data_IF_125881448302
#
_entry.id   IF_125881448302
#
_cell.length_a   1.000
_cell.length_b   1.000
_cell.length_c   1.000
_cell.angle_alpha   90.00
_cell.angle_beta   90.00
_cell.angle_gamma   90.00
#
_symmetry.space_group_name_H-M   'P 1'
#
loop_
_entity.id
_entity.type
_entity.pdbx_description
1 polymer ?
#
# COMPACT_ATOMS: atom_id res chain seq x y z
N UNK A 1 -45.06 -9.34 -9.28
CA UNK A 1 -43.82 -8.33 -9.27
C UNK A 1 -42.54 -9.61 -9.03
N UNK A 2 -41.59 -9.61 -9.08
CA UNK A 2 -40.46 -10.72 -8.93
C UNK A 2 -39.48 -9.36 -8.36
N UNK A 3 -38.96 -9.47 -6.70
CA UNK A 3 -38.43 -8.87 -6.11
C UNK A 3 -36.91 -9.18 -7.06
N UNK A 4 -36.33 -8.37 -7.40
CA UNK A 4 -34.69 -8.14 -7.90
C UNK A 4 -34.62 -8.04 -5.91
N UNK A 5 -33.58 -9.08 -5.96
CA UNK A 5 -32.80 -8.91 -4.55
C UNK A 5 -31.04 -9.36 -4.37
N UNK A 6 -31.02 -8.80 -6.01
CA UNK A 6 -29.34 -9.55 -6.53
C UNK A 6 -28.69 -8.14 -6.78
N UNK A 7 -28.79 -6.87 -6.26
CA UNK A 7 -27.98 -5.92 -6.11
C UNK A 7 -26.83 -5.79 -5.04
N UNK A 8 -27.62 -6.20 -3.88
CA UNK A 8 -26.46 -6.31 -2.83
C UNK A 8 -25.66 -7.27 -2.51
N UNK A 9 -25.91 -8.68 -3.44
CA UNK A 9 -24.58 -9.56 -2.87
C UNK A 9 -23.27 -9.73 -3.91
N UNK A 10 -23.13 -8.58 -4.92
CA UNK A 10 -22.03 -8.56 -5.63
C UNK A 10 -20.80 -7.09 -4.95
N UNK A 11 -21.67 -6.33 -3.74
CA UNK A 11 -21.01 -5.79 -2.93
C UNK A 11 -20.46 -6.34 -1.76
N UNK A 12 -20.61 -7.71 -1.16
CA UNK A 12 -20.10 -8.38 -0.32
C UNK A 12 -19.33 -9.17 -0.30
N UNK A 13 -19.00 -9.21 -1.11
CA UNK A 13 -17.71 -10.32 -2.12
C UNK A 13 -16.50 -9.63 -1.83
N UNK A 14 -17.09 -8.15 -2.03
CA UNK A 14 -15.29 -6.97 -1.96
C UNK A 14 -14.54 -7.11 -0.92
N UNK A 15 -15.31 -7.25 0.63
CA UNK A 15 -15.45 -7.09 1.55
C UNK A 15 -15.14 -8.21 2.64
N UNK A 16 -15.32 -9.78 1.51
CA UNK A 16 -15.05 -10.82 2.76
C UNK A 16 -13.66 -11.06 3.06
N UNK A 17 -13.69 -11.22 4.82
CA UNK A 17 -12.62 -11.52 5.37
C UNK A 17 -12.07 -12.57 4.71
N UNK A 18 -12.27 -14.04 3.61
CA UNK A 18 -11.33 -14.71 2.69
C UNK A 18 -10.72 -13.89 1.72
N UNK A 19 -11.50 -12.89 1.34
CA UNK A 19 -10.97 -12.54 0.43
C UNK A 19 -9.74 -11.52 0.29
N UNK A 20 -9.83 -10.98 1.73
CA UNK A 20 -8.98 -9.75 2.66
C UNK A 20 -7.63 -11.12 2.93
N UNK A 21 -7.97 -12.52 3.58
CA UNK A 21 -6.80 -13.39 3.95
C UNK A 21 -5.36 -13.50 2.88
N UNK A 22 -6.73 -13.71 1.93
CA UNK A 22 -6.07 -14.16 0.45
C UNK A 22 -5.18 -13.27 -0.29
N UNK A 23 -5.69 -11.42 -0.48
CA UNK A 23 -4.99 -10.68 -0.96
C UNK A 23 -3.43 -10.16 -0.23
N UNK A 24 -3.53 -10.54 1.40
CA UNK A 24 -2.65 -10.30 1.91
C UNK A 24 -1.74 -11.56 1.89
N UNK A 25 -1.97 -12.54 1.94
CA UNK A 25 -1.02 -13.29 1.24
C UNK A 25 -0.04 -13.17 -0.01
N UNK A 26 -1.01 -12.95 -1.03
CA UNK A 26 -0.37 -11.93 -2.42
C UNK A 26 0.57 -10.84 -2.44
N UNK A 27 0.44 -10.25 -1.38
CA UNK A 27 1.16 -9.11 -1.10
C UNK A 27 2.12 -9.36 -0.15
N UNK A 28 1.95 -9.86 0.75
CA UNK A 28 3.43 -10.71 1.49
C UNK A 28 4.53 -11.44 0.43
N UNK A 29 3.56 -12.43 0.04
CA UNK A 29 4.76 -13.32 -1.59
C UNK A 29 5.05 -12.38 -2.17
N UNK A 30 4.76 -11.10 -2.84
CA UNK A 30 5.52 -10.18 -3.36
C UNK A 30 5.99 -9.50 -2.86
N UNK A 31 6.23 -8.76 -1.67
CA UNK A 31 6.66 -7.85 -1.25
C UNK A 31 8.13 -8.74 -0.99
N UNK A 32 8.20 -9.91 -0.27
CA UNK A 32 9.89 -10.32 -0.44
C UNK A 32 10.90 -10.52 -1.30
N UNK A 33 10.06 -9.94 -2.67
CA UNK A 33 10.99 -9.89 -3.48
C UNK A 33 11.84 -8.84 -3.89
N UNK A 34 10.68 -7.72 -3.14
CA UNK A 34 11.13 -6.26 -3.50
C UNK A 34 11.71 -5.08 -2.20
N UNK A 35 11.57 -5.98 -0.85
CA UNK A 35 11.67 -5.61 0.31
C UNK A 35 12.85 -4.29 0.26
N UNK A 36 14.03 -4.98 -0.12
CA UNK A 36 15.12 -4.34 0.28
C UNK A 36 15.08 -2.77 -0.60
N UNK A 37 15.03 -2.93 -1.86
CA UNK A 37 14.96 -1.93 -2.66
C UNK A 37 13.79 -0.75 -2.26
N UNK A 38 12.62 -1.04 -1.10
CA UNK A 38 11.55 -0.66 -1.04
C UNK A 38 12.44 -0.22 0.64
N UNK A 39 13.22 -0.80 1.25
CA UNK A 39 14.17 -0.41 2.61
C UNK A 39 15.05 0.74 2.15
N UNK A 40 15.77 0.96 1.14
CA UNK A 40 16.78 0.94 0.68
C UNK A 40 15.96 2.83 0.40
N UNK A 41 14.74 2.90 -0.31
CA UNK A 41 13.91 3.72 -1.07
C UNK A 41 13.67 4.24 0.23
N UNK A 42 13.06 3.88 1.67
CA UNK A 42 12.84 4.35 2.70
C UNK A 42 13.51 5.30 3.37
N UNK A 43 14.65 4.73 3.80
CA UNK A 43 15.87 5.33 3.90
C UNK A 43 16.08 6.40 2.98
N UNK A 44 16.21 6.39 1.98
CA UNK A 44 16.78 7.92 1.22
C UNK A 44 16.06 8.55 1.25
N UNK A 45 14.58 8.56 1.48
CA UNK A 45 13.46 9.84 1.92
C UNK A 45 13.69 10.39 2.70
N UNK A 46 13.64 9.37 4.29
CA UNK A 46 13.97 9.77 5.75
C UNK A 46 15.31 10.87 5.50
N UNK A 47 16.44 10.08 5.07
CA UNK A 47 17.36 10.65 5.20
C UNK A 47 17.70 12.35 4.25
N UNK A 48 16.81 12.22 3.35
CA UNK A 48 17.07 13.61 2.20
C UNK A 48 16.43 14.57 2.97
N UNK A 49 15.45 14.16 3.99
CA UNK A 49 14.19 15.22 4.71
C UNK A 49 13.29 15.86 4.04
N UNK A 50 12.88 14.41 2.95
CA UNK A 50 11.61 14.51 2.52
C UNK A 50 10.04 14.36 3.02
N UNK A 51 10.70 13.38 4.36
CA UNK A 51 9.49 13.06 5.21
C UNK A 51 10.19 11.74 5.67
N UNK A 52 9.51 11.60 7.09
CA UNK A 52 9.61 10.65 8.20
C UNK A 52 8.52 9.48 7.94
N UNK A 53 7.54 9.66 7.09
CA UNK A 53 6.59 9.12 7.02
C UNK A 53 6.58 8.59 5.27
N UNK A 54 7.64 7.73 4.96
CA UNK A 54 7.39 7.21 3.90
C UNK A 54 6.31 6.03 2.96
N UNK A 55 5.84 6.38 2.04
CA UNK A 55 4.55 5.68 1.63
C UNK A 55 4.58 4.84 0.15
N UNK A 56 4.59 3.69 0.02
CA UNK A 56 5.08 2.58 -1.24
C UNK A 56 3.59 2.05 -1.56
N UNK A 57 3.35 2.44 -2.65
CA UNK A 57 1.78 2.12 -3.39
C UNK A 57 2.50 0.32 -3.83
N UNK A 58 1.59 -0.30 -3.93
CA UNK A 58 1.23 -1.43 -4.50
C UNK A 58 0.01 -1.59 -5.44
N UNK A 59 0.27 -1.99 -6.72
CA UNK A 59 -0.78 -1.65 -7.47
C UNK A 59 -0.76 -2.63 -8.73
N UNK A 60 -1.93 -3.15 -9.10
CA UNK A 60 -1.94 -3.53 -10.60
C UNK A 60 -2.30 -2.31 -11.80
N UNK A 61 -2.57 -1.59 -11.43
CA UNK A 61 -3.43 -0.48 -12.28
C UNK A 61 -1.92 0.33 -12.55
N UNK A 62 -2.67 1.01 -13.79
CA UNK A 62 -1.99 2.27 -14.09
C UNK A 62 -2.33 3.41 -13.49
N UNK A 63 -0.93 4.30 -12.53
CA UNK A 63 -1.29 5.05 -11.83
C UNK A 63 -0.66 6.44 -11.08
N UNK A 64 -1.13 7.55 -11.22
CA UNK A 64 -0.34 8.70 -10.97
C UNK A 64 -0.47 9.22 -10.19
N UNK A 65 0.42 8.47 -8.79
CA UNK A 65 0.54 8.61 -7.60
C UNK A 65 1.66 8.12 -7.42
N UNK A 66 3.14 9.21 -6.59
CA UNK A 66 4.14 8.80 -6.27
C UNK A 66 4.60 8.28 -7.79
N UNK A 67 5.89 7.86 -7.27
CA UNK A 67 7.15 8.05 -8.61
C UNK A 67 7.05 6.37 -8.54
N UNK A 68 7.47 5.91 -9.92
CA UNK A 68 7.44 4.55 -10.46
C UNK A 68 8.96 4.10 -9.71
N UNK A 69 9.22 3.15 -8.83
CA UNK A 69 10.31 2.53 -7.95
C UNK A 69 10.70 1.32 -8.49
N UNK A 70 9.61 0.40 -9.30
CA UNK A 70 9.41 -1.28 -9.33
C UNK A 70 8.78 -1.08 -9.98
N UNK A 71 8.91 -1.83 -11.03
CA UNK A 71 7.64 -2.11 -12.40
C UNK A 71 7.63 -3.39 -12.06
N UNK A 72 5.98 -3.99 -12.24
CA UNK A 72 6.00 -5.54 -12.48
C UNK A 72 7.09 -6.39 -13.31
N UNK A 73 6.41 -7.61 -13.02
CA UNK A 73 8.34 -8.34 -13.40
C UNK A 73 9.29 -7.91 -13.27
N UNK A 74 9.75 -7.05 -12.92
CA UNK A 74 11.37 -6.69 -12.63
C UNK A 74 12.32 -7.19 -12.04
N UNK A 75 11.43 -7.52 -10.93
CA UNK A 75 12.17 -8.38 -9.69
C UNK A 75 11.06 -9.92 -9.29
N UNK A 76 11.24 -9.89 -10.57
CA UNK A 76 10.11 -11.47 -10.76
C UNK A 76 8.26 -11.11 -9.86
N UNK A 77 8.81 -9.77 -9.15
CA UNK A 77 7.45 -9.43 -8.80
C UNK A 77 5.91 -9.22 -9.57
N UNK A 78 5.29 -9.26 -9.14
CA UNK A 78 3.67 -8.81 -9.75
C UNK A 78 2.69 -7.72 -9.89
N UNK A 79 3.67 -7.25 -8.97
CA UNK A 79 2.31 -5.85 -8.78
C UNK A 79 3.64 -4.59 -8.93
N UNK A 80 3.49 -3.30 -9.86
CA UNK A 80 3.74 -2.25 -9.36
C UNK A 80 4.19 -1.69 -8.12
N UNK A 81 5.24 -1.22 -8.25
CA UNK A 81 5.49 -0.30 -6.56
C UNK A 81 6.20 1.08 -6.82
N UNK A 82 5.34 2.33 -6.43
CA UNK A 82 5.72 3.57 -6.33
C UNK A 82 6.23 3.99 -5.20
N UNK A 83 6.95 4.73 -5.44
CA UNK A 83 6.99 5.52 -4.16
C UNK A 83 6.88 6.67 -3.39
N UNK A 84 6.49 7.41 -2.44
CA UNK A 84 5.76 8.25 -1.98
C UNK A 84 5.47 8.52 -0.41
N UNK A 85 5.24 9.51 0.27
CA UNK A 85 5.24 9.95 1.50
C UNK A 85 4.00 10.76 1.97
N UNK A 86 3.47 10.57 3.20
CA UNK A 86 2.43 11.25 4.09
C UNK A 86 2.12 12.64 3.21
N UNK A 87 3.14 13.31 3.03
CA UNK A 87 2.51 14.71 2.78
C UNK A 87 1.90 14.87 1.19
N UNK A 88 2.23 13.65 0.34
CA UNK A 88 1.60 13.59 -1.20
C UNK A 88 0.40 13.10 -0.94
N UNK A 89 0.33 11.87 -0.07
CA UNK A 89 -1.31 11.66 0.29
C UNK A 89 -2.64 12.41 0.89
N UNK A 90 -2.18 13.75 1.86
CA UNK A 90 -2.58 14.76 2.69
C UNK A 90 -2.79 15.62 1.38
N UNK A 91 -2.27 15.86 0.20
CA UNK A 91 -2.71 16.56 -0.62
C UNK A 91 -3.32 16.58 -1.50
N UNK A 92 -3.04 15.28 -2.02
CA UNK A 92 -4.48 14.29 -2.60
C UNK A 92 -5.60 13.76 -1.58
N UNK A 93 -5.91 14.43 -1.06
CA UNK A 93 -7.13 14.07 0.00
C UNK A 93 -7.42 12.86 0.07
N UNK A 94 -6.19 11.74 0.41
CA UNK A 94 -6.05 10.45 0.38
C UNK A 94 -5.70 10.47 2.05
N UNK A 95 -5.35 11.03 2.40
CA UNK A 95 -5.04 11.18 4.05
C UNK A 95 -5.85 12.53 4.55
N UNK A 96 -7.36 12.83 5.16
CA UNK A 96 -7.84 13.80 5.81
C UNK A 96 -7.03 14.41 6.69
N UNK A 97 -6.84 15.60 6.83
CA UNK A 97 -6.34 16.35 7.28
C UNK A 97 -6.18 16.18 9.18
N UNK A 98 -7.29 15.85 9.37
CA UNK A 98 -7.87 15.69 10.35
C UNK A 98 -7.27 13.81 10.90
N UNK A 99 -7.02 13.25 10.24
CA UNK A 99 -6.67 11.83 10.47
C UNK A 99 -4.67 12.05 10.40
N UNK A 100 -4.20 13.03 10.05
CA UNK A 100 -2.65 13.06 10.32
C UNK A 100 -2.11 12.94 11.48
N UNK A 101 -2.96 13.89 12.55
CA UNK A 101 -2.12 13.39 13.60
C UNK A 101 -2.17 11.90 14.15
N UNK A 102 -3.11 10.92 14.17
CA UNK A 102 -3.86 9.32 14.03
C UNK A 102 -2.93 8.74 13.92
N UNK A 103 -2.61 9.16 12.13
CA UNK A 103 -1.85 8.58 11.06
C UNK A 103 -0.31 8.12 11.90
N UNK A 104 0.63 9.59 11.94
CA UNK A 104 1.63 9.84 12.27
C UNK A 104 1.74 8.76 13.70
N UNK A 105 0.66 9.27 14.89
CA UNK A 105 0.80 8.34 15.76
C UNK A 105 1.02 6.97 15.77
N UNK A 106 0.25 6.46 14.67
CA UNK A 106 0.03 4.80 14.29
C UNK A 106 1.06 4.47 13.28
N UNK A 107 2.26 5.50 13.37
CA UNK A 107 3.08 5.56 11.99
C UNK A 107 4.13 4.48 12.47
N UNK A 108 4.18 3.02 12.12
CA UNK A 108 5.40 2.27 12.54
C UNK A 108 6.98 2.71 12.08
N UNK A 109 7.56 2.35 12.91
CA UNK A 109 9.30 2.34 12.68
C UNK A 109 9.97 2.16 11.67
N UNK A 110 10.14 3.02 10.50
CA UNK A 110 10.45 2.72 9.28
C UNK A 110 11.57 2.24 8.24
N UNK A 111 12.62 1.52 9.85
CA UNK A 111 13.45 0.54 9.96
C UNK A 111 13.42 -1.08 9.83
N UNK A 112 12.11 -1.07 10.69
CA UNK A 112 11.69 -2.16 10.66
C UNK A 112 10.23 -2.26 9.91
N UNK A 113 9.83 -1.45 9.52
CA UNK A 113 8.37 -1.63 9.08
C UNK A 113 8.27 -0.63 7.26
N UNK A 114 7.72 -1.29 6.55
CA UNK A 114 7.10 -1.11 5.38
C UNK A 114 5.96 -0.23 5.44
N UNK A 115 5.28 0.62 5.33
CA UNK A 115 3.97 1.71 4.90
C UNK A 115 3.51 1.19 3.54
N UNK A 116 2.70 0.07 2.85
CA UNK A 116 2.20 -0.04 1.63
C UNK A 116 1.28 0.36 1.57
N UNK A 117 0.95 1.13 1.21
CA UNK A 117 -0.67 1.37 0.44
C UNK A 117 -1.44 0.73 -0.78
N UNK A 118 -2.16 -0.73 -0.42
CA UNK A 118 -2.49 -1.37 -1.28
C UNK A 118 -3.47 -0.95 -1.99
N UNK A 119 -3.52 -1.10 -3.69
CA UNK A 119 -4.65 -0.83 -4.49
C UNK A 119 -4.80 -1.37 -5.37
N UNK A 120 -5.54 -2.92 -5.27
CA UNK A 120 -5.46 -3.66 -5.93
C UNK A 120 -7.06 -4.26 -6.03
N UNK A 121 -7.62 -4.08 -7.29
CA UNK A 121 -8.88 -4.35 -7.76
C UNK A 121 -9.27 -3.14 -6.75
N UNK A 122 -10.82 -3.72 -6.20
CA UNK A 122 -11.59 -2.62 -5.11
C UNK A 122 -11.28 -2.61 -3.68
N UNK A 123 -9.56 -3.28 -3.17
CA UNK A 123 -9.20 -3.25 -1.98
C UNK A 123 -8.48 -2.05 -1.99
N UNK A 124 -8.46 -1.03 -1.37
CA UNK A 124 -7.78 0.26 -0.69
C UNK A 124 -7.39 0.28 0.58
N UNK A 125 -6.17 0.51 1.09
CA UNK A 125 -5.91 0.50 2.56
C UNK A 125 -4.53 0.21 2.91
N UNK A 126 -4.65 1.07 3.81
CA UNK A 126 -3.02 1.24 4.30
C UNK A 126 -2.76 -0.21 5.24
N UNK A 127 -1.07 -1.03 5.10
CA UNK A 127 -1.01 -2.49 5.36
C UNK A 127 0.72 -1.63 5.91
N UNK A 128 1.03 -2.47 7.32
CA UNK A 128 2.85 -2.04 8.04
C UNK A 128 3.32 -3.56 7.75
N UNK A 129 3.95 -3.57 6.74
CA UNK A 129 4.79 -4.93 6.78
C UNK A 129 6.17 -5.04 6.97
N UNK A 130 6.50 -6.24 8.13
CA UNK A 130 7.80 -5.95 8.29
C UNK A 130 8.92 -6.23 7.17
N UNK A 131 9.95 -5.39 7.54
CA UNK A 131 10.99 -5.99 6.39
C UNK A 131 11.43 -7.64 6.94
N UNK A 132 12.10 -8.13 6.00
CA UNK A 132 12.62 -9.21 5.90
C UNK A 132 13.91 -9.41 6.90
N UNK A 133 14.09 -9.92 7.96
CA UNK A 133 15.88 -9.80 8.66
C UNK A 133 16.46 -10.79 7.63
N UNK A 134 17.69 -10.39 7.59
CA UNK A 134 18.75 -11.28 6.64
C UNK A 134 19.17 -12.56 7.14
#
# INVERSE_FOLDING_TARGET
MINNSNENALMDDANSPELNQKLMGYISEDFIKVADQLKEASYQIRKRGFSDNPIFVVTNNELELGVLLIDATELANNYTYRASYMQEFVERKLIGEESVLLFQENYKNADEFCCLFALIGDFSGFVFVPYPED
#
